data_IF_297627558434
#
_entry.id   IF_297627558434
#
_cell.length_a   1.000
_cell.length_b   1.000
_cell.length_c   1.000
_cell.angle_alpha   90.00
_cell.angle_beta   90.00
_cell.angle_gamma   90.00
#
_symmetry.space_group_name_H-M   'P 1'
#
loop_
_entity.id
_entity.type
_entity.pdbx_description
1 polymer ?
#
# COMPACT_ATOMS: atom_id res chain seq x y z
N UNK A 1 15.86 -6.33 -10.67
CA UNK A 1 14.64 -5.46 -10.94
C UNK A 1 13.51 -5.90 -10.42
N UNK A 2 12.75 -5.42 -9.96
CA UNK A 2 11.71 -5.39 -9.27
C UNK A 2 10.54 -4.20 -9.76
N UNK A 3 9.29 -5.28 -9.97
CA UNK A 3 7.88 -4.53 -10.89
C UNK A 3 7.16 -5.02 -9.76
N UNK A 4 6.26 -3.92 -9.58
CA UNK A 4 5.53 -3.75 -8.62
C UNK A 4 4.12 -3.30 -9.45
N UNK A 5 3.15 -3.66 -9.85
CA UNK A 5 1.54 -3.69 -10.28
C UNK A 5 0.87 -2.96 -9.68
N UNK A 6 0.54 -1.28 -9.85
CA UNK A 6 -0.26 -0.64 -9.33
C UNK A 6 -1.60 -0.49 -10.31
N UNK A 7 -2.84 -0.24 -10.00
CA UNK A 7 -4.11 -0.39 -10.40
C UNK A 7 -4.41 0.17 -12.05
N UNK A 8 -3.44 1.32 -11.93
CA UNK A 8 -3.30 1.87 -13.75
C UNK A 8 -1.68 2.13 -13.91
N UNK A 9 -1.14 1.77 -12.99
CA UNK A 9 0.18 2.34 -13.13
C UNK A 9 1.40 0.60 -13.12
N UNK A 10 2.50 0.75 -13.80
CA UNK A 10 3.38 -0.16 -13.49
C UNK A 10 4.62 0.60 -12.55
N UNK A 11 5.28 0.04 -11.33
CA UNK A 11 6.76 0.76 -10.82
C UNK A 11 7.36 -0.34 -10.92
N UNK A 12 8.85 0.63 -11.88
CA UNK A 12 10.03 -0.55 -11.88
C UNK A 12 10.84 0.04 -10.90
N UNK A 13 11.43 -0.89 -9.79
CA UNK A 13 12.81 -0.45 -9.52
C UNK A 13 14.11 -0.82 -9.46
N UNK A 14 15.15 -0.15 -9.65
CA UNK A 14 16.16 -0.33 -10.34
C UNK A 14 17.34 -0.70 -9.40
N UNK A 15 18.20 -1.49 -9.69
CA UNK A 15 19.14 -1.25 -8.78
C UNK A 15 20.89 -0.40 -9.06
N UNK A 16 20.83 0.36 -7.86
CA UNK A 16 21.97 1.38 -8.24
C UNK A 16 23.00 1.05 -9.28
N UNK A 17 22.86 2.13 -10.38
CA UNK A 17 24.14 2.15 -11.96
C UNK A 17 23.41 1.03 -12.80
N UNK A 18 22.42 1.09 -12.46
CA UNK A 18 21.60 0.22 -13.79
C UNK A 18 21.02 0.88 -15.10
N UNK A 19 21.51 0.98 -16.09
CA UNK A 19 20.77 1.53 -17.07
C UNK A 19 19.32 1.36 -17.24
N UNK A 20 18.09 2.14 -17.81
CA UNK A 20 17.21 1.62 -18.33
C UNK A 20 16.70 1.04 -19.50
N UNK A 21 17.89 0.87 -20.66
CA UNK A 21 18.31 0.19 -21.59
C UNK A 21 18.15 -1.17 -21.29
N UNK A 22 19.28 -1.63 -20.05
CA UNK A 22 19.78 -3.39 -19.57
C UNK A 22 18.31 -3.70 -19.13
N UNK A 23 17.29 -2.54 -18.69
CA UNK A 23 16.21 -2.94 -17.54
C UNK A 23 14.87 -3.51 -18.52
N UNK A 24 14.42 -2.76 -19.59
CA UNK A 24 13.52 -2.64 -20.26
C UNK A 24 13.63 -4.04 -20.66
N UNK A 25 14.12 -4.95 -21.67
CA UNK A 25 13.96 -6.21 -21.66
C UNK A 25 13.40 -6.98 -21.01
N UNK A 26 14.07 -6.67 -19.51
CA UNK A 26 13.63 -7.91 -18.26
C UNK A 26 12.06 -7.35 -17.71
N UNK A 27 11.48 -6.15 -17.80
CA UNK A 27 10.65 -5.64 -17.31
C UNK A 27 9.62 -6.27 -18.27
N UNK A 28 10.03 -6.34 -19.81
CA UNK A 28 8.89 -6.68 -20.60
C UNK A 28 8.80 -7.95 -20.51
N UNK A 29 9.72 -9.15 -20.14
CA UNK A 29 9.48 -10.30 -20.00
C UNK A 29 8.54 -10.36 -18.96
N UNK A 30 8.83 -9.95 -17.67
CA UNK A 30 7.97 -10.05 -16.75
C UNK A 30 6.29 -9.55 -16.81
N UNK A 31 6.31 -8.73 -17.41
CA UNK A 31 4.71 -8.27 -17.81
C UNK A 31 4.11 -9.52 -18.49
N UNK A 32 5.11 -9.93 -19.50
CA UNK A 32 4.45 -10.92 -21.03
C UNK A 32 4.24 -12.15 -19.48
N UNK A 33 5.11 -12.65 -19.18
CA UNK A 33 5.21 -13.93 -18.65
C UNK A 33 3.82 -13.78 -17.60
N UNK A 34 3.14 -12.72 -16.69
CA UNK A 34 2.18 -12.20 -15.95
C UNK A 34 0.89 -12.81 -16.47
N UNK A 35 0.84 -11.63 -17.58
CA UNK A 35 -0.33 -11.30 -18.79
C UNK A 35 -0.47 -13.20 -19.54
N UNK A 36 0.37 -13.82 -19.67
CA UNK A 36 0.68 -15.22 -20.32
C UNK A 36 0.32 -16.32 -19.31
N UNK A 37 0.53 -16.31 -17.89
CA UNK A 37 0.18 -16.97 -16.99
C UNK A 37 -1.37 -16.88 -16.86
N UNK A 38 -1.83 -15.33 -17.13
CA UNK A 38 -3.53 -15.33 -16.68
C UNK A 38 -3.65 -14.96 -14.92
N UNK A 39 -2.14 -15.10 -14.43
CA UNK A 39 -2.07 -14.61 -13.06
C UNK A 39 -3.14 -13.56 -12.61
N UNK A 40 -3.96 -13.52 -11.81
CA UNK A 40 -4.49 -12.17 -11.29
C UNK A 40 -4.37 -11.17 -10.55
N UNK A 41 -3.97 -10.09 -11.05
CA UNK A 41 -3.02 -9.47 -11.01
C UNK A 41 -3.70 -8.42 -9.08
N UNK A 42 -4.67 -8.56 -9.38
CA UNK A 42 -5.96 -8.05 -8.13
C UNK A 42 -6.95 -9.18 -7.80
N UNK A 43 -7.43 -9.18 -6.88
CA UNK A 43 -8.30 -10.07 -5.74
C UNK A 43 -10.10 -9.53 -6.89
N UNK A 44 -10.88 -9.84 -7.73
CA UNK A 44 -11.63 -9.53 -8.18
C UNK A 44 -12.85 -9.44 -7.22
N UNK A 45 -13.39 -8.36 -7.42
CA UNK A 45 -14.86 -8.40 -6.45
C UNK A 45 -15.36 -9.39 -7.07
N UNK A 46 -16.02 -9.32 -5.73
CA UNK A 46 -17.30 -10.65 -6.04
C UNK A 46 -18.90 -10.64 -6.07
N UNK A 47 -19.85 -10.21 -6.53
CA UNK A 47 -21.09 -9.59 -6.70
C UNK A 47 -21.56 -10.33 -5.17
N UNK A 48 -21.26 -11.00 -4.18
CA UNK A 48 -21.53 -11.17 -2.80
C UNK A 48 -20.92 -10.13 -1.84
N UNK A 49 -21.52 -8.84 -2.11
CA UNK A 49 -20.35 -8.38 -0.80
C UNK A 49 -19.00 -7.97 -1.02
N UNK A 50 -18.55 -7.03 -0.28
CA UNK A 50 -17.20 -6.87 0.18
C UNK A 50 -16.54 -7.93 1.03
N UNK A 51 -15.74 -8.69 0.07
CA UNK A 51 -15.26 -10.15 0.53
C UNK A 51 -13.53 -9.38 0.64
N UNK A 52 -14.07 -9.44 2.48
CA UNK A 52 -12.64 -9.71 2.89
C UNK A 52 -11.61 -10.55 2.46
N UNK A 53 -10.16 -10.69 2.10
CA UNK A 53 -9.39 -11.91 1.54
C UNK A 53 -9.71 -12.46 2.96
N UNK A 54 -9.13 -13.63 2.93
CA UNK A 54 -8.50 -14.26 4.49
C UNK A 54 -7.26 -13.95 4.49
N UNK A 55 -7.07 -13.10 5.28
CA UNK A 55 -5.40 -12.54 5.28
C UNK A 55 -4.71 -12.59 5.22
N UNK A 56 -3.70 -12.33 5.03
CA UNK A 56 -2.22 -12.39 5.40
C UNK A 56 -1.78 -12.19 6.85
N UNK A 57 -2.63 -13.38 7.63
CA UNK A 57 -2.59 -13.33 8.93
C UNK A 57 -1.31 -13.01 9.85
N UNK A 58 -0.20 -13.02 8.93
CA UNK A 58 1.08 -12.56 9.68
C UNK A 58 1.54 -11.54 10.31
N UNK A 59 0.28 -10.68 10.37
CA UNK A 59 0.67 -9.02 10.47
C UNK A 59 -0.88 -8.16 10.72
N UNK A 60 -1.53 -8.65 11.32
CA UNK A 60 -2.61 -7.67 11.50
C UNK A 60 -2.50 -7.53 13.05
N UNK A 61 -2.51 -5.90 13.66
CA UNK A 61 -3.04 -5.65 14.51
C UNK A 61 -4.79 -6.16 15.27
N UNK A 62 -4.72 -6.99 16.22
CA UNK A 62 -5.78 -7.35 17.14
C UNK A 62 -6.37 -6.25 16.83
N UNK A 63 -7.40 -6.06 16.45
CA UNK A 63 -8.14 -4.47 16.48
C UNK A 63 -9.82 -5.03 17.78
N UNK A 64 -10.44 -3.51 18.16
CA UNK A 64 -11.37 -4.13 19.44
C UNK A 64 -12.24 -3.50 18.37
N UNK A 65 -12.87 -4.12 18.96
CA UNK A 65 -14.98 -4.00 17.99
C UNK A 65 -15.74 -2.71 18.37
N UNK A 66 -14.98 -2.28 19.40
CA UNK A 66 -15.35 -0.75 20.14
C UNK A 66 -14.74 0.33 19.17
N UNK A 67 -13.49 0.20 18.43
CA UNK A 67 -12.97 0.85 17.42
C UNK A 67 -13.57 0.99 16.10
N UNK A 68 -14.30 0.48 15.81
CA UNK A 68 -14.76 0.20 14.68
C UNK A 68 -15.52 1.32 13.85
N UNK A 69 -15.63 2.57 14.29
CA UNK A 69 -16.02 3.78 13.78
C UNK A 69 -14.85 4.68 13.31
N UNK A 70 -13.78 4.63 14.11
CA UNK A 70 -12.60 4.74 14.15
C UNK A 70 -12.16 4.59 12.88
N UNK A 71 -11.69 2.77 12.92
CA UNK A 71 -11.14 2.03 11.92
C UNK A 71 -12.16 2.56 10.44
N UNK A 72 -13.14 2.34 10.24
CA UNK A 72 -13.66 2.76 9.45
C UNK A 72 -13.04 4.45 8.65
N UNK A 73 -13.31 5.14 9.79
CA UNK A 73 -12.98 6.74 9.10
C UNK A 73 -11.52 6.74 8.77
N UNK A 74 -10.88 5.98 9.34
CA UNK A 74 -9.00 5.76 9.02
C UNK A 74 -8.98 4.87 7.41
N UNK A 75 -9.88 4.45 7.39
CA UNK A 75 -9.58 3.27 5.88
C UNK A 75 -10.61 4.32 4.57
N UNK A 76 -11.76 5.12 5.12
CA UNK A 76 -12.44 6.18 4.19
C UNK A 76 -10.36 7.18 4.07
N UNK A 77 -10.12 7.55 4.93
CA UNK A 77 -9.12 8.73 4.33
C UNK A 77 -7.82 8.42 3.77
N UNK A 78 -7.55 6.88 3.68
CA UNK A 78 -6.43 5.84 3.62
C UNK A 78 -6.89 5.62 1.72
N UNK A 79 -8.35 5.76 1.71
CA UNK A 79 -8.72 5.01 -0.05
C UNK A 79 -9.03 6.41 -0.70
N UNK A 80 -9.65 7.63 0.18
CA UNK A 80 -9.93 8.67 -1.35
C UNK A 80 -8.99 10.02 -0.95
N UNK A 81 -7.81 10.32 0.04
CA UNK A 81 -6.73 10.75 -0.25
C UNK A 81 -5.68 10.60 -0.14
N UNK A 82 -4.93 8.87 1.01
CA UNK A 82 -3.59 8.87 0.98
C UNK A 82 -3.24 7.88 -0.34
N UNK A 83 -4.05 7.12 -0.46
CA UNK A 83 -3.78 5.67 -2.05
C UNK A 83 -3.59 7.02 -3.38
N UNK A 84 -4.43 7.85 -3.91
CA UNK A 84 -4.51 8.34 -4.92
C UNK A 84 -3.25 9.30 -4.75
N UNK A 85 -2.59 10.15 -3.64
CA UNK A 85 -1.80 10.30 -3.58
C UNK A 85 -0.28 9.99 -3.65
N UNK A 86 -0.22 8.53 -3.16
CA UNK A 86 1.15 7.68 -2.96
C UNK A 86 0.96 6.92 -3.93
N UNK A 87 -0.09 6.57 -5.05
CA UNK A 87 -0.26 6.05 -6.38
C UNK A 87 0.69 7.36 -7.52
N UNK A 88 0.38 8.25 -7.48
CA UNK A 88 1.03 9.07 -8.13
C UNK A 88 2.52 9.01 -7.90
N UNK A 89 3.35 9.09 -6.83
CA UNK A 89 4.73 8.71 -6.56
C UNK A 89 4.99 6.95 -7.08
N UNK A 90 4.30 6.64 -7.56
CA UNK A 90 4.14 4.96 -7.94
C UNK A 90 4.42 3.77 -6.63
N UNK A 91 3.60 4.31 -5.71
CA UNK A 91 3.90 3.80 -4.53
C UNK A 91 2.24 2.67 -4.40
N UNK A 92 2.05 2.03 -3.06
CA UNK A 92 0.98 1.82 -2.66
C UNK A 92 0.70 1.53 -1.33
N UNK A 93 -0.58 1.66 -0.26
CA UNK A 93 -0.21 1.25 1.12
C UNK A 93 -1.28 0.51 1.21
N UNK A 94 -0.62 -0.55 2.30
CA UNK A 94 -1.73 -1.28 2.85
C UNK A 94 -1.67 -1.26 4.15
N UNK A 95 -2.95 -1.01 4.52
CA UNK A 95 -3.44 -0.90 6.28
C UNK A 95 -3.68 -2.65 7.13
N UNK A 96 -2.43 -2.30 8.22
CA UNK A 96 -2.11 -3.70 8.76
C UNK A 96 -2.81 -3.75 9.80
N UNK A 97 -3.84 -2.80 10.84
CA UNK A 97 -4.48 -2.34 11.42
C UNK A 97 -4.44 -1.29 12.49
N UNK A 98 -5.26 -1.33 13.68
CA UNK A 98 -5.02 -0.17 14.48
C UNK A 98 -5.27 -0.37 15.82
N UNK A 99 -4.67 0.29 16.89
CA UNK A 99 -5.24 -0.17 17.73
C UNK A 99 -4.30 0.91 18.90
N UNK A 100 -4.91 1.35 20.40
CA UNK A 100 -4.61 2.10 20.85
C UNK A 100 -3.90 3.31 20.75
N UNK A 101 -4.84 3.75 19.21
CA UNK A 101 -4.01 5.32 18.52
C UNK A 101 -2.88 5.03 17.62
N UNK A 102 -2.17 3.50 17.39
CA UNK A 102 -1.00 3.56 16.59
C UNK A 102 -2.02 2.52 15.41
N UNK A 103 -1.83 3.84 14.14
CA UNK A 103 -2.00 3.28 12.79
C UNK A 103 -0.71 2.48 11.99
N UNK A 104 -1.16 1.27 11.92
CA UNK A 104 -0.21 0.08 11.27
C UNK A 104 -0.01 0.18 9.56
N UNK A 105 0.91 0.53 8.83
CA UNK A 105 0.81 0.64 7.39
C UNK A 105 1.63 -0.08 6.85
N UNK A 106 1.73 -1.18 5.72
CA UNK A 106 2.92 -1.49 5.40
C UNK A 106 3.02 -0.17 3.78
N UNK A 107 3.98 -0.11 3.41
CA UNK A 107 4.28 1.05 2.34
C UNK A 107 4.54 0.01 0.98
N UNK A 108 4.22 0.22 0.28
CA UNK A 108 4.82 -1.50 -1.10
C UNK A 108 5.22 -0.22 -2.32
N UNK A 109 5.50 -0.91 -3.38
CA UNK A 109 6.19 -0.02 -4.56
C UNK A 109 7.42 1.09 -4.20
N UNK A 110 7.20 2.10 -4.61
CA UNK A 110 8.53 3.00 -4.70
C UNK A 110 8.66 3.37 -3.24
N UNK A 111 7.59 3.51 -2.32
CA UNK A 111 7.81 4.02 -1.19
C UNK A 111 8.27 2.61 -0.13
N UNK A 112 8.72 1.66 -0.66
CA UNK A 112 9.42 0.98 0.53
C UNK A 112 10.67 0.66 0.26
N UNK A 113 11.16 1.00 -0.69
CA UNK A 113 12.60 1.00 -0.70
C UNK A 113 13.46 2.12 -0.59
N UNK A 114 13.22 2.87 -0.14
CA UNK A 114 13.97 4.31 0.11
C UNK A 114 13.49 5.17 1.60
N UNK A 115 14.61 5.02 2.52
CA UNK A 115 14.26 5.12 3.78
C UNK A 115 14.19 6.90 3.90
N UNK A 116 14.58 7.78 3.09
CA UNK A 116 13.76 9.38 3.42
C UNK A 116 12.84 9.43 2.86
N UNK A 117 12.27 8.75 1.65
CA UNK A 117 10.78 8.85 1.30
C UNK A 117 9.75 8.45 2.14
N UNK A 118 10.24 6.94 2.62
CA UNK A 118 9.25 6.61 3.66
C UNK A 118 9.11 7.05 4.69
N UNK A 119 10.16 7.80 5.35
CA UNK A 119 9.76 8.62 6.56
C UNK A 119 8.74 10.14 6.15
N UNK A 120 9.63 10.90 5.29
CA UNK A 120 8.44 11.80 4.54
C UNK A 120 6.82 11.67 4.57
N UNK A 121 6.99 10.58 3.42
CA UNK A 121 5.25 9.79 3.23
C UNK A 121 4.75 9.49 4.66
N UNK A 122 5.39 8.75 6.13
CA UNK A 122 4.67 8.63 7.00
C UNK A 122 4.66 10.27 7.66
N UNK A 123 4.78 10.69 7.76
CA UNK A 123 4.34 11.93 8.49
C UNK A 123 3.22 12.53 7.95
N UNK A 124 3.34 12.68 6.51
CA UNK A 124 2.62 13.16 5.89
C UNK A 124 1.19 12.68 6.01
N UNK A 125 1.31 11.38 6.24
CA UNK A 125 0.27 10.59 6.51
C UNK A 125 -0.08 10.61 8.04
N UNK A 126 0.45 10.83 8.72
CA UNK A 126 0.46 10.88 10.18
C UNK A 126 -0.55 12.44 10.62
N UNK A 127 0.24 12.95 9.85
CA UNK A 127 -0.40 14.44 9.84
C UNK A 127 -1.82 14.60 9.85
N UNK A 128 -2.24 13.86 8.65
CA UNK A 128 -3.37 13.79 7.84
C UNK A 128 -4.59 13.07 8.74
N UNK A 129 -3.87 11.72 9.09
CA UNK A 129 -4.94 11.34 9.68
C UNK A 129 -4.95 11.33 11.38
N UNK A 130 -4.02 12.50 12.33
CA UNK A 130 -4.06 13.22 13.33
C UNK A 130 -5.29 14.27 12.95
N UNK A 131 -5.45 14.89 11.76
CA UNK A 131 -6.18 16.24 12.03
C UNK A 131 -7.55 15.87 11.56
N UNK A 132 -7.77 14.75 11.16
CA UNK A 132 -9.00 14.08 10.52
C UNK A 132 -9.89 12.79 11.88
N UNK A 133 -9.16 12.66 12.10
CA UNK A 133 -9.31 11.04 13.28
C UNK A 133 -8.46 11.67 14.85
N UNK A 134 -8.73 12.27 15.44
CA UNK A 134 -8.01 13.26 16.65
C UNK A 134 -7.09 11.91 17.75
N UNK A 135 -8.49 10.54 17.33
CA UNK A 135 -7.79 9.26 18.16
C UNK A 135 -6.39 8.31 17.54
N UNK A 136 -5.86 8.67 16.72
CA UNK A 136 -5.01 8.74 16.24
C UNK A 136 -3.40 9.41 16.22
N UNK A 137 -2.33 8.75 17.20
CA UNK A 137 -1.64 9.40 18.12
C UNK A 137 -0.23 8.81 17.47
N UNK A 138 -0.02 7.75 16.59
CA UNK A 138 1.23 7.66 15.75
C UNK A 138 0.64 6.97 14.67
N UNK A 139 1.38 6.96 13.54
CA UNK A 139 1.50 6.16 12.08
C UNK A 139 3.31 4.91 12.24
N UNK A 140 2.63 3.76 12.36
CA UNK A 140 3.85 2.60 12.42
C UNK A 140 4.00 2.38 10.62
N UNK A 141 5.05 1.80 10.57
CA UNK A 141 5.48 0.64 9.27
C UNK A 141 5.35 -0.56 9.51
N UNK A 142 4.25 -1.25 9.32
CA UNK A 142 4.33 -3.42 9.32
C UNK A 142 5.18 -3.95 8.21
#
# INVERSE_FOLDING_TARGET
VNVFFGGDFVTVTAAPGVSWSDLKPQVLAILLDHFVAQAPLFVPGTAGGIAVPPEDVGMLVDEREEDGDIIAQINELLETRVRPAVAGDGGDIQYRGYRDGVVHLQMQGACSGCPSSTATLKHGIEGLLKHYVPEVVEVRAA
#
